data_IF_603366513247
#
_entry.id   IF_603366513247
#
_cell.length_a   1.000
_cell.length_b   1.000
_cell.length_c   1.000
_cell.angle_alpha   90.00
_cell.angle_beta   90.00
_cell.angle_gamma   90.00
#
_symmetry.space_group_name_H-M   'P 1'
#
loop_
_entity.id
_entity.type
_entity.pdbx_description
1 polymer ?
#
# COMPACT_ATOMS: atom_id res chain seq x y z
N UNK A 1 65.21 -5.58 35.07
CA UNK A 1 64.11 -4.79 36.00
C UNK A 1 63.01 -4.51 35.04
N UNK A 2 63.57 -3.94 33.59
CA UNK A 2 63.04 -3.28 32.65
C UNK A 2 62.43 -4.11 31.48
N UNK A 3 63.21 -5.20 31.75
CA UNK A 3 62.31 -6.53 30.36
C UNK A 3 60.95 -6.65 30.99
N UNK A 4 60.59 -6.76 32.31
CA UNK A 4 59.64 -7.70 32.75
C UNK A 4 58.41 -6.80 32.71
N UNK A 5 58.51 -5.39 32.70
CA UNK A 5 57.53 -4.52 32.41
C UNK A 5 56.80 -4.10 31.07
N UNK A 6 57.73 -4.61 30.14
CA UNK A 6 57.21 -4.20 28.63
C UNK A 6 56.56 -5.67 28.15
N UNK A 7 57.25 -7.02 28.69
CA UNK A 7 56.41 -8.17 28.65
C UNK A 7 55.07 -8.10 29.51
N UNK A 8 54.63 -7.61 29.99
CA UNK A 8 53.13 -7.24 30.89
C UNK A 8 52.62 -6.54 29.92
N UNK A 9 53.02 -5.33 29.26
CA UNK A 9 52.45 -4.23 28.55
C UNK A 9 51.66 -5.25 27.52
N UNK A 10 52.32 -6.19 26.43
CA UNK A 10 52.01 -6.48 25.18
C UNK A 10 51.23 -7.41 25.50
N UNK A 11 51.16 -7.99 26.61
CA UNK A 11 50.29 -9.17 27.22
C UNK A 11 48.61 -8.42 27.36
N UNK A 12 48.50 -7.14 28.02
CA UNK A 12 47.29 -6.56 28.44
C UNK A 12 46.74 -6.08 27.06
N UNK A 13 47.49 -5.54 26.15
CA UNK A 13 46.86 -5.00 25.01
C UNK A 13 46.64 -5.68 23.91
N UNK A 14 47.26 -7.47 23.80
CA UNK A 14 46.39 -8.08 23.28
C UNK A 14 45.83 -8.91 23.35
N UNK A 15 45.04 -8.92 25.40
CA UNK A 15 43.92 -8.93 25.80
C UNK A 15 42.60 -8.54 25.42
N UNK A 16 43.07 -7.19 25.34
CA UNK A 16 41.98 -5.90 25.48
C UNK A 16 41.48 -6.26 23.60
N UNK A 17 42.06 -6.09 23.11
CA UNK A 17 41.77 -6.17 21.50
C UNK A 17 41.38 -7.71 21.39
N UNK A 18 41.64 -8.60 21.69
CA UNK A 18 40.29 -9.96 21.41
C UNK A 18 39.24 -9.87 22.01
N UNK A 19 39.06 -8.95 23.34
CA UNK A 19 37.38 -8.78 23.60
C UNK A 19 36.84 -7.82 23.18
N UNK A 20 37.81 -6.77 22.25
CA UNK A 20 37.06 -5.69 21.67
C UNK A 20 36.50 -6.67 20.16
N UNK A 21 37.16 -7.36 19.47
CA UNK A 21 36.82 -7.88 18.93
C UNK A 21 35.91 -8.97 18.61
N UNK A 22 35.78 -9.93 19.95
CA UNK A 22 34.62 -10.72 19.90
C UNK A 22 33.22 -9.79 20.55
N UNK A 23 33.13 -8.83 20.92
CA UNK A 23 31.90 -8.17 21.30
C UNK A 23 31.36 -7.68 20.54
N UNK A 24 32.11 -6.67 19.88
CA UNK A 24 32.23 -5.83 18.25
C UNK A 24 31.49 -7.05 17.14
N UNK A 25 32.24 -8.60 17.03
CA UNK A 25 31.19 -9.37 16.27
C UNK A 25 30.01 -9.97 16.81
N UNK A 26 29.87 -10.50 18.03
CA UNK A 26 28.81 -10.46 18.40
C UNK A 26 27.73 -9.65 18.11
N UNK A 27 27.74 -8.54 18.86
CA UNK A 27 26.87 -7.52 18.57
C UNK A 27 26.40 -7.41 17.12
N UNK A 28 27.30 -7.59 15.68
CA UNK A 28 26.53 -7.90 14.71
C UNK A 28 26.13 -8.87 14.19
N UNK A 29 26.31 -9.86 14.95
CA UNK A 29 25.37 -10.98 14.48
C UNK A 29 24.20 -11.09 14.98
N UNK A 30 24.30 -10.18 16.12
CA UNK A 30 22.86 -10.18 16.98
C UNK A 30 21.88 -8.71 16.28
N UNK A 31 22.66 -7.98 15.25
CA UNK A 31 22.03 -7.07 14.54
C UNK A 31 21.31 -7.40 13.39
N UNK A 32 21.97 -8.69 12.88
CA UNK A 32 21.48 -9.23 11.56
C UNK A 32 20.21 -9.75 11.55
N UNK A 33 19.32 -9.97 12.25
CA UNK A 33 18.44 -10.98 12.24
C UNK A 33 17.00 -9.77 13.25
N UNK A 34 16.76 -8.85 13.11
CA UNK A 34 15.85 -8.35 13.31
C UNK A 34 14.92 -8.47 12.04
N UNK A 35 13.84 -9.18 12.65
CA UNK A 35 12.74 -9.66 11.59
C UNK A 35 12.08 -8.49 10.84
N UNK A 36 11.95 -8.07 9.44
CA UNK A 36 11.23 -6.64 9.12
C UNK A 36 10.05 -6.90 9.81
N UNK A 37 9.89 -5.84 10.24
CA UNK A 37 8.46 -5.98 10.60
C UNK A 37 7.13 -5.84 9.65
N UNK A 38 6.70 -7.52 9.50
CA UNK A 38 5.85 -7.56 8.93
C UNK A 38 4.69 -6.44 9.16
N UNK A 39 4.22 -5.50 7.89
CA UNK A 39 3.09 -5.14 8.24
C UNK A 39 1.73 -5.85 8.45
N UNK A 40 1.35 -5.76 9.64
CA UNK A 40 0.47 -6.86 10.17
C UNK A 40 -0.65 -5.77 10.00
N UNK A 41 -1.72 -6.85 9.09
CA UNK A 41 -3.36 -6.56 8.54
C UNK A 41 -3.75 -6.94 10.10
N UNK A 42 -3.97 -5.77 11.22
CA UNK A 42 -4.98 -6.05 12.21
C UNK A 42 -6.28 -5.86 12.03
N UNK A 43 -7.30 -6.31 11.99
CA UNK A 43 -8.43 -6.18 12.12
C UNK A 43 -8.88 -4.94 12.48
N UNK A 44 -9.90 -4.57 11.25
CA UNK A 44 -10.23 -4.95 10.77
C UNK A 44 -10.33 -5.46 8.69
N UNK A 45 -8.79 -4.84 9.17
CA UNK A 45 -7.85 -5.03 7.88
C UNK A 45 -8.23 -6.96 7.16
N UNK A 46 -8.16 -7.29 5.93
CA UNK A 46 -8.16 -8.55 5.16
C UNK A 46 -7.37 -9.01 5.17
N UNK A 47 -6.92 -9.72 5.50
CA UNK A 47 -5.48 -10.39 4.64
C UNK A 47 -5.42 -11.04 3.51
N UNK A 48 -4.60 -11.12 2.58
CA UNK A 48 -4.73 -11.86 1.27
C UNK A 48 -3.84 -12.43 0.90
N UNK A 49 -3.70 -13.68 -0.19
CA UNK A 49 -2.72 -14.51 -0.67
C UNK A 49 -2.12 -13.42 -1.27
N UNK A 50 -0.95 -14.20 -1.72
CA UNK A 50 -0.18 -13.70 -3.19
C UNK A 50 -0.58 -14.36 -4.52
N UNK A 51 -1.22 -15.22 -4.15
CA UNK A 51 -1.77 -15.93 -5.31
C UNK A 51 -3.30 -15.12 -5.94
N UNK A 52 -3.46 -14.01 -5.22
CA UNK A 52 -4.56 -12.97 -6.02
C UNK A 52 -3.33 -12.39 -7.22
N UNK A 53 -2.54 -11.85 -7.00
CA UNK A 53 -1.25 -11.04 -7.58
C UNK A 53 -0.36 -12.36 -8.59
N UNK A 54 -1.00 -13.69 -9.02
CA UNK A 54 -0.21 -14.35 -9.88
C UNK A 54 -0.69 -13.92 -10.93
N UNK A 55 0.25 -14.08 -12.45
CA UNK A 55 -0.21 -13.87 -13.52
C UNK A 55 -1.33 -14.47 -14.28
N UNK A 56 -1.60 -13.36 -14.74
CA UNK A 56 -3.58 -13.81 -15.96
C UNK A 56 -3.09 -13.17 -16.97
N UNK A 57 -4.45 -13.05 -17.54
CA UNK A 57 -4.67 -12.67 -19.37
C UNK A 57 -4.03 -11.51 -19.24
N UNK A 58 -3.87 -10.59 -18.32
CA UNK A 58 -3.12 -9.22 -18.54
C UNK A 58 -2.71 -8.74 -17.04
N UNK A 59 -1.53 -8.95 -17.15
CA UNK A 59 -0.38 -8.82 -15.65
C UNK A 59 -0.95 -9.58 -14.72
N UNK A 60 -1.34 -9.46 -13.50
CA UNK A 60 -2.31 -9.34 -12.41
C UNK A 60 -3.50 -9.51 -12.53
N UNK A 61 -3.90 -9.11 -13.41
CA UNK A 61 -5.67 -9.28 -14.18
C UNK A 61 -6.19 -9.92 -15.01
N UNK A 62 -7.88 -10.34 -14.79
CA UNK A 62 -7.92 -11.02 -16.14
C UNK A 62 -8.18 -9.71 -17.39
N UNK A 63 -8.28 -8.29 -17.39
CA UNK A 63 -8.09 -7.55 -18.29
C UNK A 63 -7.95 -6.10 -18.14
N UNK A 64 -6.95 -5.23 -19.02
CA UNK A 64 -6.87 -4.10 -18.91
C UNK A 64 -7.77 -3.09 -17.95
N UNK A 65 -7.00 -2.25 -17.24
CA UNK A 65 -7.95 -1.02 -17.03
C UNK A 65 -8.82 -0.86 -18.26
N UNK A 66 -9.55 0.37 -17.24
CA UNK A 66 -11.03 0.66 -18.89
C UNK A 66 -10.41 1.66 -19.47
N UNK A 67 -11.44 1.72 -20.34
CA UNK A 67 -10.73 2.99 -21.33
C UNK A 67 -10.78 3.86 -20.93
N UNK A 68 -12.24 4.83 -20.22
CA UNK A 68 -12.15 6.33 -19.75
C UNK A 68 -11.96 6.33 -18.34
N UNK A 69 -10.62 6.23 -17.77
CA UNK A 69 -10.42 6.33 -16.48
C UNK A 69 -11.45 7.69 -15.81
N UNK A 70 -11.89 7.93 -14.78
CA UNK A 70 -12.17 9.07 -14.17
C UNK A 70 -11.35 9.69 -13.32
N UNK A 71 -11.80 11.05 -13.57
CA UNK A 71 -10.61 12.24 -13.26
C UNK A 71 -10.02 13.13 -14.28
N UNK A 72 -9.90 12.15 -15.70
CA UNK A 72 -8.74 12.62 -16.62
C UNK A 72 -7.22 11.91 -15.99
N UNK A 73 -7.50 10.44 -15.03
CA UNK A 73 -6.15 9.86 -14.67
C UNK A 73 -6.02 9.26 -16.13
N UNK A 74 -4.32 8.81 -16.40
CA UNK A 74 -3.70 8.66 -17.53
C UNK A 74 -3.83 7.14 -17.33
N UNK A 75 -4.22 6.57 -18.49
CA UNK A 75 -4.84 5.09 -18.94
C UNK A 75 -3.28 4.52 -18.92
N UNK A 76 -2.22 4.61 -19.44
CA UNK A 76 -1.11 3.77 -19.60
C UNK A 76 -0.09 3.60 -18.40
N UNK A 77 -0.51 4.97 -17.72
CA UNK A 77 0.18 4.77 -16.10
C UNK A 77 -0.67 3.68 -15.13
N UNK A 78 -1.85 4.12 -15.34
CA UNK A 78 -3.20 3.40 -14.86
C UNK A 78 -2.68 1.57 -14.72
N UNK A 79 -2.59 1.36 -16.25
CA UNK A 79 -2.63 -0.30 -16.44
C UNK A 79 -1.10 -0.80 -16.13
N UNK A 80 0.03 0.10 -16.36
CA UNK A 80 1.00 -0.71 -15.74
C UNK A 80 1.20 -0.71 -14.24
N UNK A 81 1.05 0.68 -13.22
CA UNK A 81 0.74 0.05 -11.93
C UNK A 81 -0.40 -0.74 -11.80
N UNK A 82 -1.86 -1.32 -12.10
CA UNK A 82 -2.54 -1.60 -11.78
C UNK A 82 -2.09 -3.19 -11.80
N UNK A 83 -1.48 -3.45 -13.45
CA UNK A 83 -1.38 -4.43 -14.01
C UNK A 83 0.04 -5.76 -13.70
N UNK A 84 0.98 -4.51 -14.31
CA UNK A 84 2.49 -5.31 -14.47
C UNK A 84 3.64 -4.45 -13.66
N UNK A 85 3.61 -3.40 -12.70
CA UNK A 85 4.57 -3.21 -12.02
C UNK A 85 4.17 -3.09 -10.23
N UNK A 86 3.71 -4.13 -9.33
CA UNK A 86 3.29 -3.45 -8.19
C UNK A 86 4.11 -2.95 -7.44
N UNK A 87 5.45 -2.40 -7.51
CA UNK A 87 6.41 -1.73 -7.40
C UNK A 87 6.30 -0.48 -7.72
N UNK A 88 5.55 0.08 -8.38
CA UNK A 88 5.30 1.61 -9.06
C UNK A 88 4.58 2.19 -8.82
N UNK A 89 4.82 3.48 -8.32
CA UNK A 89 3.32 4.34 -7.92
C UNK A 89 3.43 5.40 -8.60
N UNK A 90 2.20 6.01 -9.01
CA UNK A 90 2.48 7.39 -9.51
C UNK A 90 3.07 8.27 -8.53
N UNK A 91 3.50 9.57 -8.97
CA UNK A 91 4.22 10.49 -8.31
C UNK A 91 3.36 11.38 -7.38
N UNK A 92 4.06 12.14 -6.21
CA UNK A 92 3.69 12.10 -5.34
C UNK A 92 2.58 12.91 -5.70
N UNK A 93 1.52 13.67 -5.34
CA UNK A 93 0.47 14.59 -5.41
C UNK A 93 -0.09 14.79 -7.06
N UNK A 94 0.27 13.67 -7.66
CA UNK A 94 -0.58 12.93 -8.90
C UNK A 94 -2.23 13.39 -8.80
N UNK A 95 -2.83 13.01 -8.08
CA UNK A 95 -4.00 13.32 -7.84
C UNK A 95 -4.85 14.86 -7.82
N UNK A 96 -3.97 15.62 -7.28
CA UNK A 96 -4.11 17.01 -7.19
C UNK A 96 -3.79 17.43 -8.70
N UNK A 97 -3.38 16.89 -9.76
CA UNK A 97 -3.41 17.68 -10.82
C UNK A 97 -4.43 16.99 -11.98
N UNK A 98 -5.15 15.80 -11.85
CA UNK A 98 -6.33 15.28 -12.05
C UNK A 98 -7.82 16.60 -11.56
N UNK A 99 -8.86 16.19 -12.32
CA UNK A 99 -9.94 16.87 -12.10
C UNK A 99 -10.72 16.30 -10.49
N UNK A 100 -10.24 15.12 -9.76
CA UNK A 100 -11.03 14.75 -8.70
C UNK A 100 -11.00 15.50 -7.45
N UNK A 101 -10.04 16.70 -6.98
CA UNK A 101 -10.60 17.80 -5.93
C UNK A 101 -11.82 18.76 -6.78
N UNK A 102 -11.75 19.21 -8.05
CA UNK A 102 -13.21 19.63 -8.32
C UNK A 102 -14.42 18.86 -8.41
N UNK A 103 -14.49 17.84 -8.78
CA UNK A 103 -15.30 16.61 -8.99
C UNK A 103 -15.78 16.51 -7.37
N UNK A 104 -15.28 16.57 -6.39
CA UNK A 104 -15.51 16.49 -4.39
C UNK A 104 -15.94 17.38 -4.42
N UNK A 105 -15.78 18.60 -4.69
CA UNK A 105 -16.19 19.88 -4.09
C UNK A 105 -17.40 20.09 -3.31
N UNK A 106 -18.74 19.68 -3.70
CA UNK A 106 -19.81 19.66 -3.44
C UNK A 106 -20.49 18.10 -2.90
N UNK A 107 -19.80 17.39 -2.69
CA UNK A 107 -19.66 16.08 -2.49
C UNK A 107 -19.73 15.76 -0.94
N UNK A 108 -20.78 14.88 -0.17
CA UNK A 108 -20.47 14.51 0.97
C UNK A 108 -19.64 13.26 1.74
N UNK A 109 -19.46 12.25 0.08
CA UNK A 109 -18.75 11.01 0.38
C UNK A 109 -18.52 11.00 -1.75
N UNK A 110 -17.25 10.41 -1.63
CA UNK A 110 -16.75 9.35 -3.08
C UNK A 110 -17.11 8.38 -3.36
N UNK A 111 -16.98 7.47 -3.94
CA UNK A 111 -17.03 6.08 -4.07
C UNK A 111 -15.93 6.06 -5.10
N UNK A 112 -15.07 5.30 -5.04
CA UNK A 112 -13.86 4.86 -5.80
C UNK A 112 -13.89 3.45 -6.14
N UNK A 113 -13.66 3.14 -7.40
CA UNK A 113 -13.82 1.94 -8.09
C UNK A 113 -12.65 1.40 -8.78
N UNK A 114 -12.46 0.05 -8.13
CA UNK A 114 -11.12 -0.82 -9.38
C UNK A 114 -11.08 -0.28 -10.78
N UNK A 115 -9.81 0.11 -11.11
CA UNK A 115 -9.68 0.54 -12.40
C UNK A 115 -9.71 -0.51 -13.69
N UNK A 116 -9.59 -1.58 -13.22
CA UNK A 116 -9.83 -2.97 -14.09
C UNK A 116 -11.68 -3.29 -14.07
N UNK A 117 -12.04 -3.33 -13.05
CA UNK A 117 -13.35 -3.90 -13.12
C UNK A 117 -14.91 -3.14 -13.16
N UNK A 118 -14.12 -2.19 -12.54
CA UNK A 118 -15.56 -0.93 -11.38
C UNK A 118 -15.98 -1.61 -10.23
N UNK A 119 -15.61 -2.81 -9.34
CA UNK A 119 -15.62 -2.73 -8.39
C UNK A 119 -15.46 -1.92 -7.15
N UNK A 120 -16.32 -2.05 -6.12
CA UNK A 120 -16.23 -0.63 -5.28
C UNK A 120 -15.43 -1.01 -4.28
N UNK A 121 -14.42 -0.61 -4.22
CA UNK A 121 -12.91 -0.04 -3.19
C UNK A 121 -13.14 0.60 -2.14
N UNK A 122 -13.11 1.48 -2.21
CA UNK A 122 -13.56 2.69 -1.35
C UNK A 122 -14.37 3.60 -1.18
N UNK A 123 -14.82 4.09 -0.07
CA UNK A 123 -15.74 4.94 -0.02
C UNK A 123 -15.37 6.44 1.44
N UNK A 124 -14.82 7.59 0.75
CA UNK A 124 -14.29 8.17 1.49
C UNK A 124 -15.36 9.64 1.21
N UNK A 125 -14.92 10.73 2.66
CA UNK A 125 -14.64 10.33 3.92
C UNK A 125 -15.63 9.91 4.74
N UNK A 126 -15.38 8.80 5.75
CA UNK A 126 -15.97 8.07 6.67
C UNK A 126 -15.47 8.87 7.63
N UNK A 127 -16.63 8.66 8.55
CA UNK A 127 -16.43 9.28 10.47
C UNK A 127 -15.26 10.23 10.48
N UNK A 128 -14.87 11.37 9.47
CA UNK A 128 -13.90 12.13 9.20
C UNK A 128 -14.52 13.17 7.93
N UNK A 129 -14.11 14.31 7.93
CA UNK A 129 -14.02 15.40 7.12
C UNK A 129 -13.31 15.33 5.31
N UNK A 130 -13.59 15.91 4.60
CA UNK A 130 -13.16 15.94 3.57
C UNK A 130 -11.57 16.89 3.68
N UNK A 131 -11.76 17.53 4.72
CA UNK A 131 -10.47 18.69 4.98
C UNK A 131 -9.68 17.71 5.76
N UNK A 132 -9.91 16.84 6.34
CA UNK A 132 -8.79 15.81 6.97
C UNK A 132 -8.46 14.83 5.96
N UNK A 133 -9.25 14.17 5.46
CA UNK A 133 -8.79 13.37 3.92
C UNK A 133 -7.92 13.57 3.34
N UNK A 134 -8.36 15.40 2.45
CA UNK A 134 -7.61 15.89 1.89
C UNK A 134 -5.52 16.30 2.52
N UNK A 135 -6.16 16.98 3.84
CA UNK A 135 -5.03 17.60 4.89
C UNK A 135 -3.87 15.86 4.49
N UNK A 136 -4.85 14.66 5.13
CA UNK A 136 -3.89 13.57 5.22
C UNK A 136 -3.25 13.20 4.32
N UNK A 137 -3.88 13.13 2.91
CA UNK A 137 -3.40 12.41 1.76
C UNK A 137 -2.39 13.83 1.34
N UNK A 138 -2.35 15.28 1.64
CA UNK A 138 -1.76 15.66 0.96
C UNK A 138 -0.22 15.63 1.79
N UNK A 139 -0.14 14.99 3.23
CA UNK A 139 0.80 14.90 4.00
C UNK A 139 1.69 13.99 3.26
N UNK A 140 0.98 12.53 2.90
CA UNK A 140 1.25 11.79 2.45
C UNK A 140 1.63 11.55 1.03
N UNK A 141 1.16 12.37 0.28
CA UNK A 141 1.42 12.57 -1.51
C UNK A 141 0.59 11.76 -2.03
N UNK A 142 -0.12 10.72 -1.35
CA UNK A 142 -1.07 9.92 -1.90
C UNK A 142 -2.68 10.36 -1.44
N UNK A 143 -3.73 9.31 -2.00
CA UNK A 143 -5.03 9.03 -1.81
C UNK A 143 -4.64 8.53 -0.59
N UNK A 144 -5.41 8.65 0.58
CA UNK A 144 -4.88 8.03 2.24
C UNK A 144 -6.64 7.49 2.68
N UNK A 145 -6.68 6.34 3.16
CA UNK A 145 -8.22 5.88 3.46
C UNK A 145 -7.79 4.97 5.10
N UNK A 146 -8.66 5.33 5.53
CA UNK A 146 -9.08 4.63 7.46
C UNK A 146 -9.54 3.26 6.82
N UNK A 147 -9.33 2.32 7.91
CA UNK A 147 -10.06 1.03 7.95
C UNK A 147 -12.23 0.83 7.22
N UNK A 148 -12.53 2.08 8.00
CA UNK A 148 -13.95 2.21 7.67
C UNK A 148 -14.43 2.73 6.30
N UNK A 149 -13.07 3.27 5.45
CA UNK A 149 -13.60 3.77 4.53
C UNK A 149 -13.10 2.63 3.30
N UNK A 150 -12.93 1.45 3.65
CA UNK A 150 -12.74 0.35 2.58
C UNK A 150 -13.66 -0.87 2.72
N UNK A 151 -13.86 -0.75 1.76
CA UNK A 151 -15.08 -2.27 1.09
C UNK A 151 -14.50 -3.35 1.46
N UNK A 152 -14.09 -4.70 2.53
CA UNK A 152 -13.64 -5.25 2.63
C UNK A 152 -14.04 -6.35 1.28
N UNK A 153 -14.98 -6.57 1.30
CA UNK A 153 -15.53 -7.59 -0.01
C UNK A 153 -14.07 -7.62 -1.11
N UNK A 154 -14.09 -6.43 -1.35
CA UNK A 154 -13.00 -6.42 -2.63
C UNK A 154 -11.65 -5.92 -1.90
N UNK A 155 -11.04 -5.50 -1.28
CA UNK A 155 -10.14 -5.22 -0.39
C UNK A 155 -9.11 -6.17 -0.16
N UNK A 156 -7.84 -6.55 -0.59
CA UNK A 156 -7.03 -7.48 0.78
C UNK A 156 -5.80 -6.72 1.00
N UNK A 157 -5.00 -7.39 1.94
CA UNK A 157 -3.29 -6.80 2.40
C UNK A 157 -2.75 -7.88 2.33
N UNK A 158 -1.88 -7.91 1.40
CA UNK A 158 -0.77 -9.17 1.39
C UNK A 158 0.34 -9.37 2.40
N UNK A 159 0.87 -10.32 2.69
CA UNK A 159 1.70 -10.45 3.74
C UNK A 159 2.92 -9.13 3.99
N UNK A 160 3.02 -8.69 3.10
CA UNK A 160 3.95 -7.69 2.83
C UNK A 160 3.59 -5.91 2.96
N UNK A 161 2.55 -5.88 3.18
CA UNK A 161 1.30 -4.55 3.79
C UNK A 161 1.02 -4.25 1.98
N UNK A 162 1.29 -5.07 0.93
CA UNK A 162 0.78 -4.10 -0.72
C UNK A 162 -0.46 -4.44 -0.58
N UNK A 163 -1.74 -3.59 -0.76
CA UNK A 163 -3.08 -3.16 -1.38
C UNK A 163 -3.30 -3.80 -2.20
N UNK A 164 -4.32 -4.75 -2.46
CA UNK A 164 -4.87 -5.33 -4.01
C UNK A 164 -6.38 -5.42 -3.65
N UNK A 165 -7.01 -5.54 -5.13
CA UNK A 165 -8.41 -5.69 -5.12
C UNK A 165 -8.24 -7.64 -5.56
N UNK A 166 -9.43 -8.13 -5.10
CA UNK A 166 -9.74 -9.38 -5.07
C UNK A 166 -9.38 -9.98 -6.61
N UNK A 167 -9.87 -9.03 -7.59
CA UNK A 167 -9.41 -9.33 -9.07
C UNK A 167 -8.30 -8.74 -9.33
N UNK A 168 -7.35 -8.87 -8.77
CA UNK A 168 -5.44 -8.71 -8.91
C UNK A 168 -5.03 -7.11 -9.42
N UNK A 169 -5.63 -6.61 -9.30
CA UNK A 169 -5.61 -4.82 -9.27
C UNK A 169 -4.40 -4.37 -8.36
N UNK A 170 -3.34 -3.95 -8.57
CA UNK A 170 -2.14 -3.59 -7.36
C UNK A 170 -2.93 -2.34 -6.90
N UNK A 171 -3.20 -2.03 -6.07
CA UNK A 171 -3.56 -0.25 -5.34
C UNK A 171 -2.83 0.53 -4.70
N UNK A 172 -1.81 0.22 -3.85
CA UNK A 172 -0.97 0.32 -3.20
C UNK A 172 -0.49 -0.33 -1.66
N UNK A 173 -0.19 0.41 -0.30
CA UNK A 173 0.01 -0.12 0.90
C UNK A 173 -0.88 0.18 1.97
N UNK A 174 -0.66 -0.92 2.78
CA UNK A 174 -0.99 -0.58 4.19
C UNK A 174 -0.10 -0.09 4.89
N UNK A 175 0.26 1.12 5.24
CA UNK A 175 1.55 2.20 6.12
C UNK A 175 1.01 2.35 7.57
N UNK A 176 0.50 1.65 8.43
CA UNK A 176 0.47 2.06 9.82
C UNK A 176 0.89 3.23 10.07
N UNK A 177 0.05 3.73 10.75
CA UNK A 177 1.06 5.14 12.09
C UNK A 177 -0.01 4.92 13.28
N UNK A 178 0.39 5.92 14.50
CA UNK A 178 -0.32 5.95 15.45
C UNK A 178 -1.83 5.71 15.36
N UNK A 179 -2.59 6.35 14.60
CA UNK A 179 -4.12 5.95 14.75
C UNK A 179 -4.18 4.82 13.93
N UNK A 180 -3.59 3.71 13.43
CA UNK A 180 -3.71 2.67 12.63
C UNK A 180 -3.38 2.39 11.74
N UNK A 181 -4.38 1.79 10.81
CA UNK A 181 -4.19 1.31 9.85
C UNK A 181 -4.47 2.75 8.20
N UNK A 182 -3.42 2.75 7.57
CA UNK A 182 -3.83 3.91 6.81
C UNK A 182 -2.96 3.35 5.18
N UNK A 183 -4.11 3.21 4.23
CA UNK A 183 -4.31 2.81 3.34
C UNK A 183 -3.40 4.08 1.79
N UNK A 184 -2.42 3.46 1.62
CA UNK A 184 -2.15 4.71 0.65
C UNK A 184 -1.77 4.40 -0.96
N UNK A 185 -2.85 4.86 -1.32
CA UNK A 185 -3.50 4.20 -2.56
C UNK A 185 -3.42 5.33 -3.88
N UNK A 186 -2.77 4.43 -4.90
CA UNK A 186 -2.46 5.21 -6.29
C UNK A 186 -3.95 5.33 -6.84
N UNK A 187 -4.24 6.96 -7.21
CA UNK A 187 -5.69 7.21 -7.79
C UNK A 187 -5.81 6.59 -9.16
N UNK A 188 -4.66 6.52 -10.04
CA UNK A 188 -4.67 5.97 -11.12
C UNK A 188 -5.68 4.33 -10.67
N UNK A 189 -5.26 3.69 -9.66
CA UNK A 189 -6.06 2.42 -9.50
C UNK A 189 -7.26 1.98 -8.86
N UNK A 190 -8.03 3.43 -8.52
CA UNK A 190 -9.00 3.52 -8.05
C UNK A 190 -10.25 4.66 -8.66
N UNK A 191 -9.69 5.04 -10.01
CA UNK A 191 -10.35 5.88 -10.80
C UNK A 191 -11.29 5.41 -11.89
N UNK A 192 -12.05 3.91 -11.82
CA UNK A 192 -12.64 2.80 -12.22
C UNK A 192 -14.13 3.92 -12.69
N UNK A 193 -14.72 3.39 -13.77
CA UNK A 193 -16.14 3.77 -13.19
C UNK A 193 -16.93 2.53 -12.63
N UNK A 194 -18.31 2.13 -12.28
CA UNK A 194 -18.70 1.83 -11.43
C UNK A 194 -19.33 0.28 -12.63
N UNK A 195 -19.29 -0.39 -12.58
CA UNK A 195 -19.91 -1.64 -12.95
C UNK A 195 -21.67 -1.21 -13.62
N UNK A 196 -22.01 -1.21 -14.99
CA UNK A 196 -23.51 -1.31 -14.79
C UNK A 196 -24.29 -2.68 -13.88
N UNK A 197 -25.03 -2.32 -13.03
CA UNK A 197 -25.56 -3.26 -12.36
C UNK A 197 -26.56 -3.78 -13.49
N UNK A 198 -26.19 -5.08 -13.73
CA UNK A 198 -27.20 -5.86 -14.36
C UNK A 198 -28.10 -6.20 -13.69
N UNK A 199 -29.33 -5.30 -14.59
CA UNK A 199 -30.68 -5.36 -13.98
C UNK A 199 -31.29 -6.55 -13.85
N UNK A 200 -32.16 -6.95 -12.55
CA UNK A 200 -32.23 -7.89 -12.66
C UNK A 200 -33.87 -8.10 -13.67
N UNK A 201 -33.40 -8.53 -14.74
CA UNK A 201 -35.53 -8.53 -15.81
C UNK A 201 -35.92 -9.51 -15.53
N UNK A 202 -35.76 -9.83 -14.87
CA UNK A 202 -36.85 -10.84 -13.77
C UNK A 202 -38.23 -10.68 -13.47
N UNK A 203 -38.49 -9.33 -13.59
CA UNK A 203 -39.98 -9.27 -13.05
C UNK A 203 -41.06 -8.26 -14.26
N UNK A 204 -41.24 -9.06 -15.16
CA UNK A 204 -42.60 -8.31 -15.85
C UNK A 204 -43.13 -9.38 -16.70
N UNK A 205 -43.72 -10.67 -16.72
CA UNK A 205 -44.25 -11.50 -17.57
C UNK A 205 -45.55 -12.37 -16.50
N UNK A 206 -46.33 -11.02 -16.11
CA UNK A 206 -48.02 -11.67 -15.70
C UNK A 206 -49.21 -11.38 -16.64
#
# INVERSE_FOLDING_TARGET
TQTKEIFLRFTHINMMAMLFGTVVVFVCILMGNLPSAKSECSAPCVPGSEDLMKPKAHGTSETPVQENLRWGCDRDTADRICNFNRHYAEYSGYWKKTTFLAEIEDKTEEEFYDSNTGNLLFVAPRDRTWEDWIQESTSHGWPSFRDNEVNWDYVRVLPNGETVSVDGTHLGHNLPDSKGNRYCINLVSIAGNPQERKGNTDDHQL
#
